data_IF_194737985386
#
_entry.id   IF_194737985386
#
_cell.length_a   1.000
_cell.length_b   1.000
_cell.length_c   1.000
_cell.angle_alpha   90.00
_cell.angle_beta   90.00
_cell.angle_gamma   90.00
#
_symmetry.space_group_name_H-M   'P 1'
#
loop_
_entity.id
_entity.type
_entity.pdbx_description
1 polymer ?
#
# COMPACT_ATOMS: atom_id res chain seq x y z
N UNK A 1 55.03 14.52 14.14
CA UNK A 1 54.60 13.20 13.44
C UNK A 1 53.80 12.89 14.58
N UNK A 2 52.67 12.94 15.12
CA UNK A 2 51.67 12.83 15.68
C UNK A 2 50.57 11.98 15.49
N UNK A 3 49.70 12.15 14.34
CA UNK A 3 48.67 12.07 13.31
C UNK A 3 48.46 11.16 12.49
N UNK A 4 49.10 10.12 12.91
CA UNK A 4 49.20 8.68 11.65
C UNK A 4 49.10 7.79 12.77
N UNK A 5 49.09 7.66 14.12
CA UNK A 5 48.54 6.59 14.63
C UNK A 5 47.11 6.00 14.84
N UNK A 6 45.91 7.87 14.72
CA UNK A 6 44.27 7.59 15.08
C UNK A 6 43.81 7.00 13.85
N UNK A 7 44.40 6.67 12.79
CA UNK A 7 43.35 6.15 11.57
C UNK A 7 42.83 4.61 12.27
N UNK A 8 44.12 3.78 12.33
CA UNK A 8 44.43 2.24 12.72
C UNK A 8 43.20 2.27 13.88
N UNK A 9 42.90 3.38 15.11
CA UNK A 9 42.74 3.14 16.53
C UNK A 9 41.03 3.64 16.34
N UNK A 10 41.36 4.42 15.42
CA UNK A 10 39.40 4.58 15.32
C UNK A 10 38.89 3.17 14.33
N UNK A 11 39.81 3.19 13.37
CA UNK A 11 39.10 1.48 13.01
C UNK A 11 38.69 0.19 13.70
N UNK A 12 39.99 -0.05 14.71
CA UNK A 12 39.67 -0.39 15.69
C UNK A 12 39.00 -0.72 16.87
N UNK A 13 38.31 0.52 17.33
CA UNK A 13 37.00 1.19 17.81
C UNK A 13 36.18 1.03 17.00
N UNK A 14 35.64 0.91 15.90
CA UNK A 14 34.35 0.77 15.35
C UNK A 14 34.34 -0.74 15.14
N UNK A 15 34.92 -1.44 15.21
CA UNK A 15 34.97 -2.96 14.90
C UNK A 15 34.67 -3.89 16.68
N UNK A 16 34.36 -3.17 17.69
CA UNK A 16 34.33 -3.66 18.91
C UNK A 16 32.83 -3.60 19.11
N UNK A 17 31.92 -2.53 18.53
CA UNK A 17 30.36 -2.40 19.19
C UNK A 17 29.20 -2.74 18.29
N UNK A 18 29.31 -3.32 17.19
CA UNK A 18 28.74 -3.33 15.97
C UNK A 18 28.30 -4.46 16.05
N UNK A 19 27.99 -5.50 17.45
CA UNK A 19 27.28 -6.82 17.15
C UNK A 19 26.52 -7.21 18.65
N UNK A 20 25.33 -6.35 18.27
CA UNK A 20 23.97 -6.76 19.22
C UNK A 20 23.52 -8.50 18.99
N UNK A 21 23.55 -8.31 20.59
CA UNK A 21 22.48 -10.00 20.84
C UNK A 21 21.34 -9.46 20.15
N UNK A 22 20.53 -10.38 18.80
CA UNK A 22 19.12 -10.39 18.85
C UNK A 22 18.29 -11.12 19.49
N UNK A 23 17.27 -10.11 20.06
CA UNK A 23 16.52 -10.25 21.85
C UNK A 23 15.67 -11.85 21.06
N UNK A 24 15.32 -11.95 20.32
CA UNK A 24 14.83 -12.98 19.89
C UNK A 24 14.61 -14.06 19.47
N UNK A 25 16.36 -14.34 18.73
CA UNK A 25 17.01 -15.71 18.25
C UNK A 25 18.41 -15.95 19.73
N UNK A 26 18.72 -15.22 20.44
CA UNK A 26 19.88 -14.69 21.00
C UNK A 26 21.17 -14.91 20.08
N UNK A 27 21.16 -14.91 18.91
CA UNK A 27 22.32 -14.92 17.87
C UNK A 27 22.93 -13.45 18.13
N UNK A 28 23.65 -13.40 17.29
CA UNK A 28 24.60 -12.24 17.29
C UNK A 28 24.46 -12.06 15.43
N UNK A 29 23.94 -10.51 15.92
CA UNK A 29 23.40 -9.57 14.65
C UNK A 29 24.29 -8.23 14.68
N UNK A 30 24.49 -8.00 13.19
CA UNK A 30 24.93 -6.46 12.97
C UNK A 30 24.12 -5.78 13.95
N UNK A 31 24.15 -4.32 14.32
CA UNK A 31 22.87 -3.50 14.78
C UNK A 31 23.94 -2.17 14.77
N UNK A 32 23.93 -1.29 13.59
CA UNK A 32 24.38 0.01 14.00
C UNK A 32 23.10 1.14 14.22
N UNK A 33 22.46 0.46 14.04
CA UNK A 33 21.53 1.29 15.45
C UNK A 33 20.67 0.97 16.82
N UNK A 34 20.80 1.89 17.64
CA UNK A 34 20.59 1.71 18.86
C UNK A 34 19.07 1.81 19.24
N UNK A 35 18.67 1.06 20.20
CA UNK A 35 17.42 1.18 21.12
C UNK A 35 16.39 2.11 20.93
N UNK A 36 17.57 3.31 21.41
CA UNK A 36 16.45 4.42 21.60
C UNK A 36 16.42 4.81 20.12
N UNK A 37 17.59 5.09 19.25
CA UNK A 37 17.68 5.49 17.70
C UNK A 37 16.57 4.83 16.75
N UNK A 38 16.30 3.53 17.25
CA UNK A 38 15.44 2.93 16.50
C UNK A 38 13.37 3.38 16.80
N UNK A 39 13.78 3.78 18.10
CA UNK A 39 12.24 4.19 18.63
C UNK A 39 12.26 5.58 17.97
N UNK A 40 13.23 6.08 18.27
CA UNK A 40 13.16 7.62 17.72
C UNK A 40 12.49 7.52 16.06
N UNK A 41 13.32 6.82 15.23
CA UNK A 41 12.96 6.56 14.22
C UNK A 41 11.70 6.09 13.58
N UNK A 42 10.86 4.95 14.55
CA UNK A 42 9.44 4.29 14.25
C UNK A 42 8.58 5.46 15.10
N UNK A 43 9.09 6.54 15.88
CA UNK A 43 7.88 7.27 16.15
C UNK A 43 7.83 8.63 14.99
N UNK A 44 8.84 8.84 14.77
CA UNK A 44 8.84 9.77 13.54
C UNK A 44 8.30 9.06 11.90
N UNK A 45 8.78 7.94 11.53
CA UNK A 45 8.03 7.74 11.00
C UNK A 45 6.38 7.30 10.82
N UNK A 46 6.09 6.92 12.23
CA UNK A 46 4.78 6.48 12.39
C UNK A 46 3.74 7.89 11.98
N UNK A 47 4.43 8.76 12.51
CA UNK A 47 3.77 10.63 12.24
C UNK A 47 3.57 10.56 10.93
N UNK A 48 4.84 10.32 9.97
CA UNK A 48 4.83 10.58 8.48
C UNK A 48 3.44 9.47 7.49
N UNK A 49 3.69 8.24 8.28
CA UNK A 49 2.34 7.57 8.06
C UNK A 49 0.76 8.01 8.15
N UNK A 50 0.86 8.47 9.67
CA UNK A 50 -0.58 8.97 10.15
C UNK A 50 -1.08 10.56 8.85
N UNK A 51 0.11 11.40 8.58
CA UNK A 51 0.07 12.49 8.16
C UNK A 51 -0.59 12.16 6.67
N UNK A 52 -0.14 10.96 6.17
CA UNK A 52 0.05 10.48 4.60
C UNK A 52 -1.00 9.56 4.05
N UNK A 53 -1.17 8.58 4.65
CA UNK A 53 -2.39 8.00 4.74
C UNK A 53 -3.12 7.91 5.56
N UNK A 54 -3.73 8.54 6.83
CA UNK A 54 -4.57 8.24 7.88
C UNK A 54 -4.92 7.39 8.56
N UNK A 55 -5.54 7.47 9.60
CA UNK A 55 -5.81 6.39 10.48
C UNK A 55 -7.31 6.12 10.49
N UNK A 56 -8.30 5.42 10.03
CA UNK A 56 -9.47 4.87 10.05
C UNK A 56 -10.19 5.49 11.32
N UNK A 57 -11.13 6.44 11.45
CA UNK A 57 -11.53 7.12 12.16
C UNK A 57 -12.15 6.71 13.48
N UNK A 58 -12.97 5.62 13.30
CA UNK A 58 -13.80 4.98 13.86
C UNK A 58 -13.15 4.36 15.20
N UNK A 59 -13.20 4.82 16.60
CA UNK A 59 -12.85 4.34 17.50
C UNK A 59 -12.48 3.03 17.97
N UNK A 60 -13.69 2.61 17.57
CA UNK A 60 -14.00 0.89 17.95
C UNK A 60 -13.18 -0.43 16.93
N UNK A 61 -13.08 0.26 15.72
CA UNK A 61 -11.81 -0.16 14.95
C UNK A 61 -10.38 -0.17 15.16
N UNK A 62 -9.79 1.19 15.86
CA UNK A 62 -9.05 1.33 16.81
C UNK A 62 -8.46 0.61 17.89
N UNK A 63 -9.29 0.30 18.62
CA UNK A 63 -9.25 -0.31 20.11
C UNK A 63 -9.60 -2.24 19.99
N UNK A 64 -10.28 -2.28 18.56
CA UNK A 64 -10.14 -3.71 18.25
C UNK A 64 -8.82 -4.30 18.32
N UNK A 65 -8.19 -3.20 16.89
CA UNK A 65 -7.07 -3.87 16.19
C UNK A 65 -5.66 -3.68 17.51
N UNK A 66 -5.96 -2.63 18.34
CA UNK A 66 -4.78 -2.93 19.97
C UNK A 66 -5.23 -4.25 20.54
N UNK A 67 -6.51 -4.18 20.76
CA UNK A 67 -7.11 -5.27 21.93
C UNK A 67 -6.51 -6.64 21.26
N UNK A 68 -6.43 -6.96 20.26
CA UNK A 68 -5.68 -8.15 19.46
C UNK A 68 -4.50 -8.34 19.56
N UNK A 69 -3.73 -7.15 19.17
CA UNK A 69 -2.38 -7.50 19.29
C UNK A 69 -1.27 -6.83 20.08
N UNK A 70 -1.81 -5.88 21.45
CA UNK A 70 -1.34 -5.63 22.08
C UNK A 70 -0.85 -6.72 22.99
N UNK A 71 -2.01 -7.48 23.51
CA UNK A 71 -1.73 -8.62 24.18
C UNK A 71 -0.29 -9.33 23.85
N UNK A 72 -0.19 -9.97 22.45
CA UNK A 72 0.78 -10.53 21.68
C UNK A 72 2.31 -9.76 22.03
N UNK A 73 2.21 -8.56 21.69
CA UNK A 73 3.74 -7.87 21.77
C UNK A 73 3.78 -7.37 23.27
N UNK A 74 3.09 -7.46 24.47
CA UNK A 74 3.65 -7.56 25.36
C UNK A 74 3.89 -8.40 26.21
N UNK A 75 3.80 -10.15 25.36
CA UNK A 75 4.14 -11.20 25.86
C UNK A 75 5.05 -11.87 24.69
N UNK A 76 5.90 -10.64 24.23
CA UNK A 76 6.62 -11.40 23.07
C UNK A 76 8.15 -10.50 23.91
N UNK A 77 9.15 -10.98 23.02
CA UNK A 77 10.81 -10.50 23.68
C UNK A 77 11.04 -9.74 23.79
N UNK A 78 10.31 -8.14 23.53
CA UNK A 78 10.51 -6.93 23.76
C UNK A 78 9.43 -6.49 24.06
N UNK A 79 8.99 -6.77 25.70
CA UNK A 79 8.03 -6.53 26.22
C UNK A 79 7.76 -4.56 26.38
N UNK A 80 8.75 -4.15 26.76
CA UNK A 80 9.54 -2.93 27.08
C UNK A 80 9.14 -1.60 25.91
N UNK A 81 9.10 -2.22 24.48
CA UNK A 81 9.34 -1.10 23.35
C UNK A 81 7.84 -0.66 23.60
N UNK A 82 7.83 1.22 23.36
CA UNK A 82 6.19 1.63 23.41
C UNK A 82 5.25 1.47 21.94
N UNK A 83 5.11 0.26 22.04
CA UNK A 83 4.20 -0.48 21.23
C UNK A 83 3.02 0.24 20.65
N UNK A 84 2.37 0.25 19.29
CA UNK A 84 1.19 1.22 19.01
C UNK A 84 1.04 -0.32 17.61
N UNK A 85 -0.27 0.14 17.86
CA UNK A 85 -1.25 -0.89 16.91
C UNK A 85 -2.26 0.28 16.37
N UNK A 86 -2.42 -0.33 15.12
CA UNK A 86 -3.35 1.10 14.32
C UNK A 86 -3.45 0.94 13.29
N UNK A 87 -4.75 0.96 13.10
CA UNK A 87 -5.39 1.29 11.43
C UNK A 87 -5.47 1.91 10.83
N UNK A 88 -5.10 2.06 9.45
CA UNK A 88 -5.07 3.05 8.49
C UNK A 88 -6.17 2.92 7.61
N UNK A 89 -6.84 4.40 6.53
CA UNK A 89 -7.63 4.26 5.98
C UNK A 89 -7.06 3.90 4.39
N UNK A 90 -6.30 3.01 4.66
CA UNK A 90 -5.73 2.03 2.42
C UNK A 90 -6.63 0.74 2.18
N UNK A 91 -7.18 1.17 0.74
CA UNK A 91 -8.27 0.19 0.44
C UNK A 91 -6.93 -0.54 -0.08
N UNK A 92 -5.60 -0.84 -0.27
CA UNK A 92 -4.68 -1.71 -0.54
C UNK A 92 -4.46 -2.61 0.68
N UNK A 93 -4.47 -4.05 0.14
CA UNK A 93 -4.51 -5.27 0.74
C UNK A 93 -2.97 -5.23 1.93
N UNK A 94 -2.91 -4.41 2.46
CA UNK A 94 -1.52 -4.38 3.54
C UNK A 94 -1.36 -4.82 5.21
N UNK A 95 -0.22 -4.46 5.59
CA UNK A 95 0.04 -4.57 6.92
C UNK A 95 1.92 -4.22 7.08
N UNK A 96 2.25 -3.98 8.26
CA UNK A 96 3.82 -3.18 7.94
C UNK A 96 3.94 -3.09 9.74
N UNK A 97 4.79 -3.43 9.82
CA UNK A 97 5.96 -2.70 11.67
C UNK A 97 7.04 -1.66 11.23
N UNK A 98 6.86 -1.04 12.16
CA UNK A 98 7.94 -0.02 11.90
C UNK A 98 8.87 -0.06 13.11
N UNK A 99 10.53 0.08 12.80
CA UNK A 99 11.51 0.17 13.40
C UNK A 99 10.88 0.31 15.66
N UNK A 100 10.55 -0.22 16.34
CA UNK A 100 10.32 0.52 17.91
C UNK A 100 9.09 0.20 18.18
N UNK A 101 8.60 -0.36 17.59
CA UNK A 101 7.08 -0.71 18.23
C UNK A 101 5.49 -0.22 17.69
N UNK A 102 5.95 0.23 16.62
CA UNK A 102 4.57 0.83 15.53
C UNK A 102 4.38 -0.46 14.61
N UNK A 103 3.02 -0.65 14.69
CA UNK A 103 2.85 -1.69 13.79
C UNK A 103 1.34 -1.26 12.78
N UNK A 104 0.96 -1.39 11.68
CA UNK A 104 -0.05 -0.70 11.19
C UNK A 104 -0.77 -2.02 10.41
N UNK A 105 -2.05 -2.12 10.02
CA UNK A 105 -2.86 -2.76 9.43
C UNK A 105 -3.84 -1.98 8.20
N UNK A 106 -3.69 -2.55 7.06
CA UNK A 106 -4.59 -1.16 6.31
C UNK A 106 -6.04 -1.78 5.95
N UNK A 107 -6.99 -1.18 6.05
CA UNK A 107 -8.26 -0.94 6.00
C UNK A 107 -8.68 -2.47 4.95
N UNK A 108 -7.82 -2.37 3.79
CA UNK A 108 -8.01 -3.38 2.76
C UNK A 108 -7.30 -4.51 2.91
N UNK A 109 -6.62 -5.01 3.86
CA UNK A 109 -6.26 -6.26 4.06
C UNK A 109 -7.74 -6.92 5.62
N UNK A 110 -8.25 -5.42 6.29
CA UNK A 110 -9.14 -5.86 7.58
C UNK A 110 -10.14 -6.76 6.61
N UNK A 111 -10.36 -5.52 5.39
CA UNK A 111 -12.11 -5.69 4.49
C UNK A 111 -11.92 -7.64 4.36
N UNK A 112 -10.44 -8.04 3.90
CA UNK A 112 -10.30 -9.16 3.06
C UNK A 112 -9.87 -10.31 4.38
N UNK A 113 -9.60 -10.31 5.61
CA UNK A 113 -9.82 -11.37 6.34
C UNK A 113 -10.94 -11.61 7.12
N UNK A 114 -11.14 -12.87 7.40
CA UNK A 114 -12.83 -13.32 7.47
C UNK A 114 -13.01 -14.08 8.95
N UNK A 115 -11.45 -13.93 9.89
CA UNK A 115 -11.54 -13.79 11.30
C UNK A 115 -10.35 -13.10 11.98
N UNK A 116 -11.25 -13.21 13.21
CA UNK A 116 -9.86 -12.29 14.74
C UNK A 116 -8.67 -13.05 14.43
N UNK A 117 -8.49 -14.30 14.37
CA UNK A 117 -7.29 -15.11 13.94
C UNK A 117 -6.57 -15.07 12.94
N UNK A 118 -7.39 -14.75 11.96
CA UNK A 118 -6.61 -14.37 10.69
C UNK A 118 -5.93 -13.46 11.17
N UNK A 119 -6.34 -11.84 11.72
CA UNK A 119 -6.02 -11.40 12.35
C UNK A 119 -4.74 -10.92 12.86
N UNK A 120 -4.50 -12.00 13.65
CA UNK A 120 -3.66 -12.18 15.29
C UNK A 120 -2.52 -12.86 14.52
N UNK A 121 -2.84 -13.44 13.18
CA UNK A 121 -1.64 -13.95 12.53
C UNK A 121 -0.83 -12.87 11.74
N UNK A 122 -1.32 -11.90 11.48
CA UNK A 122 -1.05 -10.93 10.82
C UNK A 122 0.23 -10.02 11.72
N UNK A 123 -1.04 -9.84 12.32
CA UNK A 123 -0.54 -8.81 13.97
C UNK A 123 1.06 -9.41 14.46
N UNK A 124 0.80 -10.65 14.61
CA UNK A 124 1.67 -11.81 15.41
C UNK A 124 2.68 -11.74 14.23
N UNK A 125 2.91 -11.63 13.30
CA UNK A 125 3.88 -12.02 12.12
C UNK A 125 4.79 -10.29 12.23
N UNK A 126 3.70 -9.43 12.26
CA UNK A 126 4.58 -8.02 12.32
C UNK A 126 5.07 -7.61 13.53
N UNK A 127 5.03 -8.19 14.78
CA UNK A 127 5.34 -8.24 15.75
C UNK A 127 6.59 -8.88 16.06
N UNK A 128 6.60 -9.62 15.36
CA UNK A 128 7.61 -10.81 15.39
C UNK A 128 9.03 -10.40 14.54
N UNK A 129 8.73 -9.70 13.28
CA UNK A 129 9.59 -8.57 12.80
C UNK A 129 10.62 -7.81 13.68
N UNK A 130 9.71 -7.10 14.10
CA UNK A 130 9.68 -5.68 15.42
C UNK A 130 11.01 -6.39 16.44
N UNK A 131 10.63 -7.65 16.61
CA UNK A 131 11.14 -8.69 18.35
C UNK A 131 12.34 -8.84 17.76
N UNK A 132 12.55 -9.32 16.62
CA UNK A 132 13.50 -9.91 15.74
C UNK A 132 14.12 -9.22 15.57
N UNK A 133 14.01 -7.93 15.00
CA UNK A 133 14.77 -6.36 14.85
C UNK A 133 14.84 -6.80 12.97
N UNK A 134 14.20 -7.48 12.24
CA UNK A 134 14.49 -7.66 10.85
C UNK A 134 14.82 -6.04 10.40
N UNK A 135 14.06 -5.03 10.97
CA UNK A 135 13.91 -3.70 9.93
C UNK A 135 15.33 -2.80 10.49
N UNK A 136 15.63 -3.18 11.60
CA UNK A 136 17.24 -2.87 11.93
C UNK A 136 18.49 -3.32 11.51
N UNK A 137 18.46 -4.57 11.17
CA UNK A 137 19.39 -4.94 10.52
C UNK A 137 19.76 -4.63 9.38
N UNK A 138 18.39 -4.52 8.55
CA UNK A 138 18.11 -4.04 6.96
C UNK A 138 19.08 -2.58 7.04
N UNK A 139 18.48 -1.97 7.94
CA UNK A 139 19.24 -0.13 7.88
C UNK A 139 20.57 -0.63 8.20
N UNK A 140 20.89 -1.32 9.42
CA UNK A 140 22.58 -1.48 9.38
C UNK A 140 23.24 -2.07 8.05
N UNK A 141 22.42 -2.70 7.25
CA UNK A 141 22.89 -3.45 6.30
C UNK A 141 23.07 -2.22 4.94
N UNK A 142 22.37 -1.07 4.55
CA UNK A 142 22.01 -0.28 3.82
C UNK A 142 23.20 0.68 4.41
N UNK A 143 22.98 0.89 5.41
CA UNK A 143 24.12 1.75 6.25
C UNK A 143 25.45 1.41 5.65
N UNK A 144 25.75 0.25 5.69
CA UNK A 144 27.12 -0.53 5.73
C UNK A 144 27.58 -0.09 3.92
N UNK A 145 26.16 -0.55 3.41
CA UNK A 145 26.38 -0.75 1.79
C UNK A 145 26.99 0.77 1.35
N UNK A 146 26.34 1.74 2.02
CA UNK A 146 26.43 3.58 1.78
C UNK A 146 27.92 3.71 2.38
N UNK A 147 28.54 3.35 3.09
CA UNK A 147 29.67 3.48 3.74
C UNK A 147 30.45 2.96 2.70
N UNK A 148 30.38 1.86 2.28
CA UNK A 148 31.14 1.36 1.44
C UNK A 148 31.11 1.45 0.50
N UNK A 149 30.40 2.02 -0.07
CA UNK A 149 30.39 3.26 -1.64
C UNK A 149 30.79 4.81 -0.95
N UNK A 150 30.84 5.18 -0.30
CA UNK A 150 31.80 6.10 0.13
C UNK A 150 32.87 5.91 0.33
N UNK A 151 33.44 4.49 0.77
CA UNK A 151 35.00 4.22 0.65
C UNK A 151 35.27 3.94 -0.53
N UNK A 152 34.73 3.72 -1.80
CA UNK A 152 34.77 3.41 -2.68
C UNK A 152 35.11 4.56 -3.64
N UNK A 153 34.10 5.30 -3.01
CA UNK A 153 33.96 6.99 -4.49
C UNK A 153 35.00 7.88 -3.08
N UNK A 154 35.98 7.26 -2.38
CA UNK A 154 37.21 8.18 -1.97
C UNK A 154 37.92 8.20 -3.41
N UNK A 155 37.73 7.41 -4.01
CA UNK A 155 38.29 6.83 -5.56
C UNK A 155 37.93 7.52 -6.77
N UNK A 156 37.22 8.63 -6.39
CA UNK A 156 35.93 9.17 -7.29
C UNK A 156 35.16 10.18 -6.72
N UNK A 157 35.71 11.96 -7.57
CA UNK A 157 34.98 12.85 -6.23
C UNK A 157 33.24 13.02 -6.16
N UNK A 158 33.01 12.72 -7.31
CA UNK A 158 31.72 13.35 -7.34
C UNK A 158 30.32 12.56 -6.30
N UNK A 159 30.10 12.01 -5.23
CA UNK A 159 29.33 10.95 -4.52
C UNK A 159 29.29 11.69 -2.89
N UNK A 160 29.41 12.78 -3.08
CA UNK A 160 29.10 13.80 -1.74
C UNK A 160 28.02 14.52 -1.27
N UNK A 161 26.83 13.87 -2.41
CA UNK A 161 25.25 14.83 -2.10
C UNK A 161 24.26 14.30 -1.53
N UNK A 162 24.16 12.81 -1.41
CA UNK A 162 23.05 12.51 -0.42
C UNK A 162 22.96 12.10 0.81
N UNK A 163 22.36 12.77 1.51
CA UNK A 163 22.99 13.40 2.99
C UNK A 163 21.20 14.25 3.51
N UNK A 164 20.07 13.37 2.94
CA UNK A 164 18.87 13.52 4.06
C UNK A 164 17.47 12.81 4.98
N UNK A 165 17.65 12.88 5.97
CA UNK A 165 16.94 12.06 7.02
C UNK A 165 15.62 12.54 6.96
N UNK A 166 15.36 13.38 6.01
CA UNK A 166 14.11 13.54 6.16
C UNK A 166 13.16 12.96 4.94
N UNK A 167 13.55 12.09 4.40
CA UNK A 167 12.51 11.10 3.78
C UNK A 167 13.09 9.73 3.84
N UNK A 168 13.11 9.44 4.46
CA UNK A 168 13.69 7.81 5.01
C UNK A 168 12.67 6.99 5.86
N UNK A 169 11.24 7.77 6.49
CA UNK A 169 10.40 6.94 7.43
C UNK A 169 9.65 6.02 6.28
N UNK A 170 8.78 6.63 5.12
CA UNK A 170 8.47 6.29 4.17
C UNK A 170 8.89 5.02 3.63
N UNK A 171 10.61 5.49 3.26
CA UNK A 171 11.03 4.17 2.52
C UNK A 171 11.33 3.08 3.53
N UNK A 172 10.99 2.95 4.87
CA UNK A 172 10.93 2.11 5.28
C UNK A 172 9.79 0.96 5.61
N UNK A 173 8.56 1.41 4.86
CA UNK A 173 7.05 0.81 4.11
C UNK A 173 7.83 -0.32 2.85
N UNK A 174 8.84 -0.15 2.06
CA UNK A 174 9.67 -1.03 1.30
C UNK A 174 10.67 -1.77 1.16
N UNK A 175 10.87 -1.85 2.96
CA UNK A 175 11.64 -2.90 3.42
C UNK A 175 11.15 -4.48 2.68
N UNK A 176 12.34 -5.19 2.38
CA UNK A 176 12.20 -6.76 1.95
C UNK A 176 12.42 -7.49 2.60
N UNK A 177 11.60 -8.21 3.25
CA UNK A 177 12.82 -9.34 4.58
C UNK A 177 13.06 -10.60 3.72
N UNK A 178 14.22 -11.02 3.97
CA UNK A 178 14.60 -12.33 3.57
C UNK A 178 14.18 -13.41 3.86
N UNK A 179 14.08 -14.13 3.06
CA UNK A 179 13.40 -15.95 3.43
C UNK A 179 13.69 -16.62 5.11
N UNK A 180 14.94 -16.20 5.58
CA UNK A 180 14.83 -16.27 7.12
C UNK A 180 14.33 -15.23 7.66
N UNK A 181 14.52 -14.49 7.42
CA UNK A 181 13.77 -13.35 8.49
C UNK A 181 11.85 -13.54 8.64
N UNK A 182 11.35 -13.91 7.33
CA UNK A 182 10.04 -14.29 6.90
C UNK A 182 9.63 -15.63 7.97
N UNK A 183 11.08 -16.77 7.34
CA UNK A 183 10.44 -18.06 8.37
C UNK A 183 10.69 -17.87 10.10
N UNK A 184 11.59 -16.90 10.21
CA UNK A 184 11.87 -16.44 11.90
C UNK A 184 10.35 -15.48 12.52
N UNK A 185 10.12 -14.89 11.83
CA UNK A 185 8.82 -14.19 11.47
C UNK A 185 7.32 -14.56 12.03
N UNK A 186 7.38 -16.08 11.34
CA UNK A 186 5.75 -17.40 11.08
C UNK A 186 6.27 -17.61 12.62
N UNK A 187 7.36 -18.34 13.04
CA UNK A 187 7.56 -19.03 14.18
C UNK A 187 7.27 -18.51 15.33
N UNK A 188 7.86 -17.14 15.14
CA UNK A 188 7.67 -15.96 16.67
C UNK A 188 5.73 -15.90 16.19
N UNK A 189 5.53 -15.42 15.23
CA UNK A 189 4.12 -15.08 15.29
C UNK A 189 3.26 -16.11 15.56
N UNK A 190 3.54 -17.72 14.95
CA UNK A 190 2.37 -18.74 15.94
C UNK A 190 2.40 -18.55 17.29
N UNK A 191 4.07 -18.15 17.55
CA UNK A 191 3.96 -18.95 19.39
C UNK A 191 3.47 -17.30 20.10
N UNK A 192 3.53 -16.55 19.05
CA UNK A 192 2.59 -15.10 19.98
C UNK A 192 1.04 -15.48 20.00
N UNK A 193 0.25 -15.96 18.92
CA UNK A 193 -0.65 -16.33 18.82
C UNK A 193 -1.12 -17.47 19.30
N UNK A 194 -0.70 -18.67 20.10
CA UNK A 194 -0.65 -19.52 20.67
C UNK A 194 -0.51 -19.20 21.58
N UNK A 195 -0.13 -18.11 22.32
CA UNK A 195 0.04 -17.84 23.62
C UNK A 195 -1.29 -17.35 24.16
N UNK A 196 -1.79 -16.45 23.14
CA UNK A 196 -3.25 -15.34 23.24
C UNK A 196 -4.24 -16.16 22.94
N UNK A 197 -3.83 -17.77 22.72
CA UNK A 197 -5.46 -18.86 22.79
C UNK A 197 -5.61 -18.13 21.01
N UNK A 198 -5.52 -17.85 20.52
CA UNK A 198 -5.84 -18.04 18.73
C UNK A 198 -5.83 -19.30 18.00
N UNK A 199 -6.63 -19.73 17.33
CA UNK A 199 -6.59 -20.37 16.79
C UNK A 199 -5.00 -20.07 14.95
N UNK A 200 -3.89 -21.07 15.72
CA UNK A 200 -3.07 -20.85 14.60
C UNK A 200 -3.20 -21.92 13.30
N UNK A 201 -4.32 -22.48 13.07
CA UNK A 201 -4.28 -22.56 11.69
C UNK A 201 -4.76 -21.62 10.64
N UNK A 202 -5.67 -20.82 11.39
CA UNK A 202 -6.11 -19.44 10.50
C UNK A 202 -4.57 -18.77 9.76
N UNK A 203 -3.39 -19.00 10.42
CA UNK A 203 -2.16 -18.66 9.48
C UNK A 203 -1.75 -18.88 8.03
N UNK A 204 -2.39 -20.44 7.88
CA UNK A 204 -2.76 -20.84 6.53
C UNK A 204 -3.37 -20.27 5.77
N UNK A 205 -4.94 -19.49 6.03
CA UNK A 205 -6.08 -19.29 5.58
C UNK A 205 -5.47 -17.74 5.23
N UNK A 206 -4.48 -16.60 5.41
CA UNK A 206 -3.94 -15.83 5.51
C UNK A 206 -3.58 -15.76 4.08
N UNK A 207 -2.50 -16.41 4.18
CA UNK A 207 -2.08 -16.55 2.66
C UNK A 207 -2.91 -17.01 1.60
N UNK A 208 -3.76 -17.55 1.42
CA UNK A 208 -5.01 -18.42 0.77
C UNK A 208 -5.81 -17.10 0.53
N UNK A 209 -5.44 -16.15 0.94
CA UNK A 209 -6.59 -14.63 0.99
C UNK A 209 -5.51 -13.88 -0.07
N UNK A 210 -4.30 -13.59 0.60
CA UNK A 210 -3.36 -12.86 -0.60
C UNK A 210 -3.29 -13.30 -1.93
N UNK A 211 -3.11 -14.69 -2.08
CA UNK A 211 -3.24 -15.80 -3.57
C UNK A 211 -4.35 -14.92 -4.04
N UNK A 212 -5.75 -15.03 -3.02
CA UNK A 212 -7.04 -14.32 -4.12
C UNK A 212 -6.72 -13.16 -4.73
N UNK A 213 -6.27 -12.24 -3.60
CA UNK A 213 -6.10 -10.96 -3.75
C UNK A 213 -4.86 -10.50 -4.88
N UNK A 214 -3.92 -11.75 -4.86
CA UNK A 214 -3.18 -11.39 -5.95
C UNK A 214 -3.34 -11.63 -7.65
N UNK A 215 -4.42 -12.56 -7.65
CA UNK A 215 -5.09 -13.39 -8.67
C UNK A 215 -6.03 -12.21 -9.34
N UNK A 216 -7.14 -11.55 -8.35
CA UNK A 216 -7.89 -10.88 -8.47
C UNK A 216 -7.81 -9.34 -8.86
N UNK A 217 -6.24 -9.07 -9.06
CA UNK A 217 -5.38 -8.15 -9.43
C UNK A 217 -4.73 -8.10 -11.01
N UNK A 218 -5.13 -9.16 -11.58
CA UNK A 218 -4.88 -9.66 -13.05
C UNK A 218 -3.50 -10.80 -12.77
N UNK A 219 -3.21 -10.70 -11.58
CA UNK A 219 -1.64 -12.12 -11.75
C UNK A 219 -0.88 -11.43 -11.48
N UNK A 220 -0.79 -10.30 -12.47
CA UNK A 220 0.71 -9.39 -12.97
C UNK A 220 1.45 -8.54 -11.42
N UNK A 221 0.15 -8.23 -10.68
CA UNK A 221 0.51 -7.60 -9.11
C UNK A 221 0.85 -8.21 -7.81
N UNK A 222 1.81 -8.37 -7.36
CA UNK A 222 1.84 -8.87 -5.88
C UNK A 222 0.94 -8.33 -5.19
N UNK A 223 -0.09 -8.84 -4.26
CA UNK A 223 -0.35 -7.69 -2.76
C UNK A 223 0.02 -6.77 -2.44
N UNK A 224 0.35 -5.91 -2.34
CA UNK A 224 1.11 -4.77 -1.46
C UNK A 224 2.19 -5.57 -0.16
N UNK A 225 1.38 -6.79 0.56
CA UNK A 225 1.79 -7.41 1.57
C UNK A 225 3.01 -8.74 1.11
N UNK A 226 2.80 -9.22 -0.06
CA UNK A 226 3.92 -10.32 -0.58
C UNK A 226 4.55 -9.33 -1.33
N UNK A 227 5.03 -7.96 -1.66
CA UNK A 227 6.05 -7.50 -1.69
C UNK A 227 7.21 -7.20 -0.85
N UNK A 228 6.54 -6.79 0.34
CA UNK A 228 7.60 -6.84 1.32
C UNK A 228 8.01 -7.95 2.00
N UNK A 229 6.63 -8.98 2.21
CA UNK A 229 6.89 -10.41 2.92
C UNK A 229 6.82 -11.64 1.98
N UNK A 230 7.85 -11.92 0.80
CA UNK A 230 7.42 -13.52 -0.17
C UNK A 230 7.53 -13.72 0.67
N UNK A 231 6.70 -15.08 -0.43
CA UNK A 231 6.15 -16.39 -0.24
C UNK A 231 7.59 -17.12 -1.28
N UNK A 232 8.39 -18.02 -0.65
CA UNK A 232 9.14 -19.06 -1.49
C UNK A 232 8.21 -20.07 -1.89
N UNK A 233 6.93 -20.38 -1.43
CA UNK A 233 6.09 -21.20 -1.74
C UNK A 233 6.53 -22.21 -0.12
N UNK A 234 6.31 -22.07 0.39
CA UNK A 234 6.89 -23.55 1.69
C UNK A 234 5.98 -22.90 2.99
N UNK A 235 5.45 -21.48 2.90
CA UNK A 235 5.52 -21.32 4.24
C UNK A 235 4.07 -21.61 4.36
N UNK A 236 3.13 -21.56 3.76
CA UNK A 236 2.02 -22.29 3.96
C UNK A 236 1.70 -23.73 4.27
N UNK A 237 2.55 -24.68 4.17
CA UNK A 237 2.61 -25.96 4.30
C UNK A 237 3.40 -26.09 5.95
N UNK A 238 4.27 -25.17 6.26
CA UNK A 238 5.11 -24.99 7.36
C UNK A 238 4.28 -24.27 8.42
N UNK A 239 3.29 -23.47 8.33
CA UNK A 239 2.67 -23.36 9.02
C UNK A 239 1.11 -24.15 9.81
N UNK A 240 0.83 -25.23 8.68
CA UNK A 240 0.03 -26.28 8.45
C UNK A 240 0.55 -27.34 9.44
N UNK A 241 2.00 -27.81 9.06
CA UNK A 241 2.92 -28.67 10.01
C UNK A 241 3.36 -28.02 11.53
N UNK A 242 3.37 -26.73 11.32
CA UNK A 242 3.59 -26.03 13.12
C UNK A 242 2.02 -26.51 13.96
N UNK A 243 0.94 -25.92 12.99
CA UNK A 243 -0.39 -26.46 13.48
C UNK A 243 -0.22 -28.16 14.12
N UNK A 244 0.01 -28.97 13.37
CA UNK A 244 0.05 -30.49 13.83
C UNK A 244 0.65 -30.46 14.79
N UNK A 245 2.20 -30.02 14.94
CA UNK A 245 2.80 -30.02 15.65
C UNK A 245 2.71 -29.08 17.17
N UNK A 246 1.67 -29.00 17.00
CA UNK A 246 1.21 -27.83 18.36
C UNK A 246 0.61 -29.28 19.78
N UNK A 247 1.56 -28.89 20.78
CA UNK A 247 0.91 -29.86 21.47
C UNK A 247 0.08 -29.19 22.48
N UNK A 248 -0.82 -28.50 22.14
CA UNK A 248 -2.33 -28.13 22.22
C UNK A 248 -3.61 -28.69 22.13
N UNK A 249 -4.85 -28.35 22.70
CA UNK A 249 -6.34 -28.62 22.22
C UNK A 249 -6.46 -27.92 21.28
N UNK A 250 -6.46 -27.69 19.78
CA UNK A 250 -6.43 -26.76 18.80
C UNK A 250 -8.15 -26.43 19.08
N UNK A 251 -9.04 -27.45 19.38
CA UNK A 251 -10.78 -27.08 19.45
C UNK A 251 -11.03 -26.31 20.61
N UNK A 252 -10.18 -26.14 21.25
CA UNK A 252 -10.17 -24.63 22.48
C UNK A 252 -9.58 -23.28 22.09
N UNK A 253 -9.31 -23.50 20.85
CA UNK A 253 -8.43 -22.08 20.08
C UNK A 253 -9.26 -21.11 19.67
N UNK A 254 -9.57 -19.82 19.94
CA UNK A 254 -10.35 -18.34 19.39
C UNK A 254 -10.08 -18.46 17.98
N UNK A 255 -11.52 -18.76 17.38
CA UNK A 255 -11.28 -18.21 16.18
C UNK A 255 -11.48 -16.36 15.82
N UNK A 256 -12.41 -16.32 16.45
CA UNK A 256 -13.20 -14.99 16.64
C UNK A 256 -13.97 -14.29 15.70
N UNK A 257 -14.12 -15.14 14.44
CA UNK A 257 -14.85 -14.75 13.10
C UNK A 257 -16.30 -13.96 13.43
N UNK A 258 -17.48 -14.55 14.39
CA UNK A 258 -18.17 -13.38 14.40
C UNK A 258 -18.02 -12.23 15.13
N UNK A 259 -17.50 -11.74 15.78
CA UNK A 259 -16.87 -10.55 16.27
C UNK A 259 -16.38 -10.01 15.64
N UNK A 260 -15.39 -10.54 14.42
CA UNK A 260 -14.23 -9.75 13.96
C UNK A 260 -15.17 -8.89 12.52
N UNK A 261 -16.16 -9.85 12.03
CA UNK A 261 -17.10 -9.58 11.19
C UNK A 261 -17.86 -8.45 11.68
N UNK A 262 -18.39 -8.42 12.88
CA UNK A 262 -19.52 -7.27 13.82
C UNK A 262 -18.24 -6.08 13.92
N UNK A 263 -17.13 -6.05 14.13
CA UNK A 263 -16.17 -5.00 13.58
C UNK A 263 -16.48 -4.57 12.09
N UNK A 264 -16.43 -5.31 11.34
CA UNK A 264 -16.15 -4.54 9.97
C UNK A 264 -17.82 -4.20 9.43
N UNK A 265 -18.84 -4.27 10.28
CA UNK A 265 -19.82 -3.60 9.87
C UNK A 265 -20.13 -2.25 9.56
N UNK A 266 -20.36 -1.34 8.29
CA UNK A 266 -20.58 0.40 7.95
C UNK A 266 -19.03 0.42 7.44
N UNK A 267 -18.17 -0.57 7.86
CA UNK A 267 -16.80 -0.48 7.42
C UNK A 267 -16.50 0.20 6.20
N UNK A 268 -15.64 1.20 5.29
CA UNK A 268 -16.07 1.58 4.01
C UNK A 268 -14.77 0.50 3.46
N UNK A 269 -15.26 0.49 2.04
CA UNK A 269 -14.60 -0.78 1.19
C UNK A 269 -14.14 -0.03 -0.09
N UNK A 270 -12.73 -0.35 -0.67
CA UNK A 270 -12.58 -0.15 -1.50
C UNK A 270 -12.25 1.52 -1.79
N UNK A 271 -11.73 2.01 -2.68
CA UNK A 271 -10.96 3.58 -2.81
C UNK A 271 -12.63 4.29 -2.43
N UNK A 272 -12.48 5.83 -2.14
CA UNK A 272 -13.41 6.91 -1.67
C UNK A 272 -13.61 7.49 -2.67
N UNK A 273 -14.90 7.20 -3.48
CA UNK A 273 -14.98 7.61 -5.07
C UNK A 273 -15.20 9.25 -4.93
N UNK A 274 -14.77 10.13 -3.95
CA UNK A 274 -14.87 10.94 -3.71
C UNK A 274 -13.72 11.81 -3.66
N UNK A 275 -12.71 10.97 -4.24
CA UNK A 275 -11.49 11.35 -4.75
C UNK A 275 -11.06 11.43 -5.65
N UNK A 276 -12.53 10.70 -6.96
CA UNK A 276 -12.27 9.99 -8.00
C UNK A 276 -12.77 9.09 -8.77
N UNK A 277 -13.63 8.98 -9.30
CA UNK A 277 -13.85 7.54 -10.07
C UNK A 277 -14.37 7.27 -11.66
N UNK A 278 -14.38 6.53 -12.00
CA UNK A 278 -14.90 6.50 -13.79
C UNK A 278 -16.08 6.05 -13.39
N UNK A 279 -17.00 6.35 -14.82
CA UNK A 279 -17.98 5.76 -14.81
C UNK A 279 -17.90 5.96 -16.42
N UNK A 280 -18.36 4.78 -17.24
CA UNK A 280 -17.18 4.23 -18.61
C UNK A 280 -15.92 4.56 -18.78
N UNK A 281 -16.03 5.61 -19.70
CA UNK A 281 -14.73 6.96 -20.01
C UNK A 281 -14.56 8.14 -19.19
N UNK A 282 -15.53 8.16 -18.19
CA UNK A 282 -15.89 9.31 -17.66
C UNK A 282 -14.79 9.65 -16.50
N UNK A 283 -13.79 10.13 -16.18
CA UNK A 283 -13.80 10.39 -15.05
C UNK A 283 -14.28 11.30 -13.79
N UNK A 284 -14.59 11.15 -13.05
CA UNK A 284 -15.13 12.37 -12.06
C UNK A 284 -14.69 12.58 -10.56
N UNK A 285 -14.68 13.81 -10.12
CA UNK A 285 -14.05 14.20 -9.16
C UNK A 285 -15.43 14.79 -8.21
N UNK A 286 -15.42 13.96 -7.25
CA UNK A 286 -16.89 15.38 -6.39
C UNK A 286 -16.00 16.20 -5.40
N UNK A 287 -14.91 15.41 -5.08
CA UNK A 287 -14.22 16.78 -3.80
C UNK A 287 -13.83 17.94 -4.37
N UNK A 288 -13.27 18.11 -5.27
CA UNK A 288 -12.71 18.80 -6.17
C UNK A 288 -13.62 19.26 -7.34
N UNK A 289 -15.09 18.75 -7.63
CA UNK A 289 -15.59 19.21 -8.21
C UNK A 289 -15.75 19.13 -10.09
N UNK A 290 -15.10 18.27 -10.29
CA UNK A 290 -14.16 18.29 -12.21
C UNK A 290 -14.77 17.11 -12.32
N UNK A 291 -14.66 17.25 -13.83
CA UNK A 291 -14.87 15.70 -14.57
C UNK A 291 -13.95 15.75 -16.01
N UNK A 292 -13.18 14.98 -16.67
CA UNK A 292 -12.79 14.54 -17.44
C UNK A 292 -13.07 13.19 -18.47
N UNK A 293 -12.93 13.73 -19.64
CA UNK A 293 -13.63 12.23 -20.49
C UNK A 293 -12.48 11.74 -21.47
N UNK A 294 -12.17 10.12 -21.09
CA UNK A 294 -10.98 10.04 -21.89
C UNK A 294 -11.47 9.24 -23.40
N UNK A 295 -10.86 8.87 -24.37
CA UNK A 295 -11.24 8.47 -25.32
C UNK A 295 -11.29 7.09 -25.40
N UNK A 296 -12.93 6.32 -26.06
CA UNK A 296 -12.68 5.34 -25.84
C UNK A 296 -12.15 4.16 -26.51
N UNK A 297 -12.49 2.98 -25.72
CA UNK A 297 -11.35 2.03 -25.57
C UNK A 297 -10.23 2.25 -25.00
N UNK A 298 -9.75 3.40 -24.60
CA UNK A 298 -8.52 3.56 -23.63
C UNK A 298 -8.12 2.55 -22.32
N UNK A 299 -7.39 2.29 -22.15
CA UNK A 299 -7.03 1.48 -20.66
C UNK A 299 -7.23 2.58 -19.88
N UNK A 300 -7.85 3.03 -18.54
CA UNK A 300 -7.80 3.89 -17.68
C UNK A 300 -7.38 3.16 -16.33
N UNK A 301 -6.59 3.86 -15.78
CA UNK A 301 -6.11 4.20 -14.39
C UNK A 301 -6.53 5.42 -13.12
N UNK A 302 -7.14 4.92 -12.83
CA UNK A 302 -7.30 6.12 -11.12
C UNK A 302 -6.26 5.74 -9.69
N UNK A 303 -5.53 6.39 -9.58
CA UNK A 303 -3.87 6.35 -8.92
C UNK A 303 -4.75 7.60 -8.02
N UNK A 304 -3.96 7.92 -6.23
CA UNK A 304 -3.87 8.53 -6.30
C UNK A 304 -2.77 9.41 -6.33
N UNK A 305 -2.13 9.66 -6.97
CA UNK A 305 -1.11 10.89 -7.64
C UNK A 305 -1.17 10.81 -9.44
N UNK A 306 -2.43 10.01 -9.77
CA UNK A 306 -2.82 10.52 -11.18
C UNK A 306 -3.97 9.83 -11.87
N UNK A 307 -4.28 10.54 -12.61
CA UNK A 307 -5.21 9.69 -13.37
C UNK A 307 -5.02 9.77 -15.02
N UNK A 308 -4.85 8.50 -15.49
CA UNK A 308 -4.56 8.41 -16.77
C UNK A 308 -5.23 7.59 -17.56
N UNK A 309 -5.29 7.50 -19.01
CA UNK A 309 -5.68 7.18 -20.32
C UNK A 309 -5.04 6.47 -21.10
N UNK A 310 -4.51 5.07 -21.61
CA UNK A 310 -3.39 4.13 -22.43
C UNK A 310 -3.73 3.95 -23.39
N UNK A 311 -3.48 4.71 -24.81
CA UNK A 311 -3.40 3.96 -25.76
C UNK A 311 -3.92 2.43 -25.99
N UNK A 312 -4.89 1.58 -27.22
CA UNK A 312 -4.96 0.45 -27.47
C UNK A 312 -3.47 0.11 -27.42
N UNK A 313 -2.57 0.56 -28.50
CA UNK A 313 -0.86 0.27 -28.92
C UNK A 313 -0.08 0.46 -27.86
N UNK A 314 -0.44 1.04 -26.51
CA UNK A 314 0.66 1.33 -25.53
C UNK A 314 1.77 1.78 -25.75
N UNK A 315 1.32 3.17 -26.83
CA UNK A 315 2.50 4.04 -27.77
C UNK A 315 1.97 5.40 -26.77
N UNK A 316 0.91 5.88 -26.20
CA UNK A 316 0.51 7.32 -25.95
C UNK A 316 -0.42 7.35 -24.63
N UNK A 317 -0.24 7.99 -23.63
CA UNK A 317 -0.53 7.94 -22.70
C UNK A 317 -1.14 9.68 -22.39
N UNK A 318 -2.33 9.68 -21.54
CA UNK A 318 -2.93 11.13 -21.30
C UNK A 318 -3.63 11.16 -20.05
N UNK A 319 -3.23 12.29 -19.31
CA UNK A 319 -3.93 12.09 -18.02
C UNK A 319 -3.90 13.63 -17.33
N UNK A 320 -3.83 13.33 -16.04
CA UNK A 320 -4.23 14.42 -14.91
C UNK A 320 -2.94 14.12 -13.42
N UNK A 321 -2.25 14.99 -13.26
CA UNK A 321 -1.75 15.26 -12.46
C UNK A 321 -2.07 16.31 -11.05
N UNK A 322 -2.13 16.17 -9.83
CA UNK A 322 -2.25 17.29 -9.06
C UNK A 322 -0.82 17.63 -8.97
N UNK A 323 -0.84 18.97 -8.61
CA UNK A 323 0.71 19.75 -8.79
C UNK A 323 0.73 20.47 -7.35
N UNK A 324 -0.15 20.41 -6.38
CA UNK A 324 -0.93 20.89 -5.31
C UNK A 324 -1.24 22.75 -5.36
N UNK A 325 -0.64 23.29 -4.81
CA UNK A 325 -1.77 24.87 -4.81
C UNK A 325 -0.22 25.88 -4.92
N UNK A 326 -0.17 25.58 -6.46
CA UNK A 326 0.98 26.50 -7.06
C UNK A 326 0.14 27.07 -7.86
N UNK A 327 0.34 28.69 -8.65
CA UNK A 327 -0.14 29.15 -9.54
C UNK A 327 0.01 28.47 -11.05
N UNK A 328 -1.31 28.09 -11.76
CA UNK A 328 -1.06 27.32 -12.95
C UNK A 328 0.48 27.86 -13.92
N UNK A 329 0.11 29.29 -14.12
CA UNK A 329 1.19 30.14 -14.95
C UNK A 329 2.97 29.53 -14.37
N UNK A 330 3.09 29.42 -12.96
CA UNK A 330 3.92 29.38 -11.97
C UNK A 330 4.35 27.72 -12.43
N UNK A 331 3.25 27.39 -12.15
CA UNK A 331 3.80 25.31 -12.48
C UNK A 331 3.98 25.18 -13.85
N UNK A 332 3.78 25.90 -14.62
CA UNK A 332 3.51 25.62 -16.20
C UNK A 332 5.28 26.29 -16.61
N UNK A 333 5.63 27.62 -15.97
CA UNK A 333 7.20 27.79 -15.90
C UNK A 333 8.02 26.65 -15.02
N UNK A 334 7.87 25.96 -14.25
CA UNK A 334 8.46 24.82 -13.26
C UNK A 334 8.58 23.88 -14.45
N UNK A 335 7.98 23.27 -15.02
CA UNK A 335 7.72 22.21 -16.40
C UNK A 335 8.64 22.31 -16.94
N UNK A 336 8.25 23.51 -17.27
CA UNK A 336 9.49 23.77 -19.20
C UNK A 336 10.77 24.10 -18.64
N UNK A 337 11.27 24.58 -17.06
CA UNK A 337 12.80 24.56 -16.91
C UNK A 337 13.33 23.34 -16.39
N UNK A 338 12.43 21.92 -16.23
CA UNK A 338 12.96 20.72 -16.27
C UNK A 338 14.17 20.38 -17.30
N UNK A 339 15.36 20.10 -16.56
CA UNK A 339 15.99 19.30 -17.61
C UNK A 339 15.15 18.46 -18.43
N UNK A 340 15.58 18.23 -19.77
CA UNK A 340 15.35 18.03 -20.90
C UNK A 340 13.93 17.82 -21.38
N UNK A 341 13.02 18.78 -20.99
CA UNK A 341 12.02 19.34 -21.19
C UNK A 341 12.40 20.50 -22.43
N UNK A 342 11.52 20.47 -23.37
CA UNK A 342 12.20 21.52 -24.62
C UNK A 342 10.85 22.13 -25.22
N UNK A 343 9.95 23.29 -24.69
CA UNK A 343 9.06 23.84 -25.40
C UNK A 343 8.80 23.90 -27.08
N UNK A 344 8.32 23.57 -27.47
CA UNK A 344 8.05 23.98 -29.11
C UNK A 344 6.92 24.78 -29.61
N UNK A 345 6.42 24.44 -29.25
CA UNK A 345 4.98 25.82 -29.40
C UNK A 345 3.96 25.85 -28.50
N UNK A 346 2.72 27.13 -28.36
CA UNK A 346 1.84 26.81 -27.87
C UNK A 346 0.71 26.21 -28.35
N UNK A 347 0.03 25.68 -28.02
CA UNK A 347 -1.65 24.55 -28.56
C UNK A 347 -1.95 25.22 -29.54
N UNK A 348 -2.99 24.55 -30.29
CA UNK A 348 -3.79 24.95 -31.16
C UNK A 348 -5.39 25.44 -30.22
N UNK A 349 -6.51 26.38 -30.90
CA UNK A 349 -7.37 26.01 -30.49
C UNK A 349 -8.03 24.91 -29.92
N UNK A 350 -8.92 24.90 -28.70
CA UNK A 350 -9.55 23.67 -28.36
C UNK A 350 -8.77 22.96 -27.31
N UNK A 351 -7.43 23.48 -26.91
CA UNK A 351 -6.87 23.37 -26.26
C UNK A 351 -6.96 24.31 -24.61
N UNK A 352 -7.16 23.91 -23.43
CA UNK A 352 -6.84 24.88 -22.48
C UNK A 352 -5.67 26.32 -22.82
N UNK A 353 -6.31 27.30 -22.44
CA UNK A 353 -5.58 28.35 -22.34
C UNK A 353 -3.72 28.26 -21.61
N UNK A 354 -3.02 28.46 -21.99
CA UNK A 354 -1.66 28.25 -21.85
C UNK A 354 -0.56 26.91 -22.16
N UNK A 355 -1.91 26.32 -22.89
CA UNK A 355 -0.94 24.59 -23.21
C UNK A 355 -0.03 24.79 -23.91
N UNK A 356 0.83 23.93 -23.98
CA UNK A 356 1.97 24.10 -24.81
C UNK A 356 2.91 22.98 -24.89
N UNK A 357 2.75 22.50 -26.44
CA UNK A 357 3.80 21.68 -26.54
C UNK A 357 5.15 21.75 -26.44
N UNK A 358 5.59 20.65 -26.06
CA UNK A 358 7.09 20.21 -25.53
C UNK A 358 7.43 18.94 -26.33
N UNK A 359 8.70 19.24 -26.25
CA UNK A 359 9.81 17.81 -26.65
C UNK A 359 10.28 17.51 -25.43
N UNK A 360 10.95 16.25 -24.98
CA UNK A 360 11.54 15.66 -24.45
C UNK A 360 12.40 14.33 -25.00
N UNK A 361 13.72 14.52 -24.14
CA UNK A 361 14.63 13.02 -24.11
C UNK A 361 14.13 12.35 -22.91
N UNK A 362 13.95 11.06 -23.05
CA UNK A 362 13.85 10.10 -22.14
C UNK A 362 14.93 9.25 -22.19
N UNK A 363 15.55 8.11 -21.22
CA UNK A 363 15.92 6.82 -21.84
C UNK A 363 15.58 5.88 -22.64
N UNK A 364 14.16 5.90 -22.51
CA UNK A 364 13.75 4.74 -23.49
C UNK A 364 13.54 5.85 -24.73
N UNK A 365 14.07 7.00 -25.67
CA UNK A 365 13.73 7.95 -26.52
C UNK A 365 13.18 9.10 -26.55
N UNK A 366 13.17 9.59 -27.78
CA UNK A 366 12.38 11.17 -27.70
C UNK A 366 11.02 11.25 -27.58
N UNK A 367 10.69 11.70 -26.57
CA UNK A 367 8.92 12.09 -26.90
C UNK A 367 8.80 13.22 -27.15
N UNK A 368 7.47 13.69 -27.30
CA UNK A 368 6.63 14.62 -27.60
C UNK A 368 4.88 14.90 -27.01
N UNK A 369 4.64 15.88 -26.55
CA UNK A 369 3.61 15.91 -25.87
C UNK A 369 2.92 17.64 -25.53
N UNK A 370 1.80 16.99 -24.80
CA UNK A 370 1.03 18.86 -24.57
C UNK A 370 0.60 18.87 -23.39
N UNK A 371 0.73 20.03 -22.51
CA UNK A 371 0.80 20.03 -21.63
C UNK A 371 -0.01 21.30 -21.15
N UNK A 372 -1.23 21.46 -19.77
CA UNK A 372 -1.84 22.63 -19.39
C UNK A 372 -1.96 22.48 -17.87
N UNK A 373 -1.96 23.73 -17.57
CA UNK A 373 -2.10 23.61 -16.01
C UNK A 373 -3.64 24.45 -16.11
N UNK A 374 -4.24 23.79 -14.70
CA UNK A 374 -5.65 24.41 -14.79
C UNK A 374 -5.99 24.38 -13.29
N UNK A 375 -6.60 25.52 -12.37
CA UNK A 375 -6.80 25.56 -11.16
C UNK A 375 -8.64 24.93 -10.55
N UNK A 376 -8.43 24.13 -9.94
CA UNK A 376 -9.61 23.55 -9.67
C UNK A 376 -9.79 23.50 -8.70
N UNK A 377 -10.54 23.72 -7.35
CA UNK A 377 -10.82 23.82 -5.82
C UNK A 377 -9.67 24.65 -4.71
N UNK A 378 -9.19 25.05 -6.11
CA UNK A 378 -8.18 25.82 -4.72
C UNK A 378 -6.56 25.11 -5.31
N UNK A 379 -6.76 23.93 -5.82
CA UNK A 379 -5.93 23.07 -6.60
C UNK A 379 -5.28 23.35 -7.65
N UNK A 380 -4.19 23.10 -8.26
CA UNK A 380 -3.48 22.95 -9.75
C UNK A 380 -3.64 21.55 -10.26
N UNK A 381 -3.94 21.68 -11.29
CA UNK A 381 -4.19 20.17 -12.20
C UNK A 381 -3.46 20.67 -13.38
N UNK A 382 -2.09 19.35 -13.51
CA UNK A 382 -1.69 19.54 -14.77
C UNK A 382 -2.26 18.05 -15.73
N UNK A 383 -2.78 18.85 -16.64
CA UNK A 383 -3.72 18.47 -17.49
C UNK A 383 -2.18 17.88 -18.65
N UNK A 384 -1.64 16.30 -18.65
CA UNK A 384 -0.20 15.70 -19.69
C UNK A 384 -0.79 14.76 -20.86
N UNK A 385 -0.49 14.81 -22.33
CA UNK A 385 -0.41 13.58 -22.86
C UNK A 385 0.42 13.95 -23.89
N UNK A 386 1.13 12.41 -24.31
CA UNK A 386 2.54 12.59 -24.37
C UNK A 386 2.59 10.90 -25.15
N UNK A 387 3.82 11.05 -26.18
CA UNK A 387 3.53 9.77 -26.78
C UNK A 387 5.19 10.00 -27.80
N UNK A 388 5.22 8.98 -28.21
CA UNK A 388 6.91 8.85 -29.36
C UNK A 388 6.90 10.12 -30.31
N UNK A 389 7.76 10.89 -30.15
CA UNK A 389 8.33 11.97 -30.76
C UNK A 389 7.32 12.08 -32.14
N UNK A 390 7.48 10.96 -33.44
CA UNK A 390 7.49 10.83 -33.91
C UNK A 390 5.22 10.78 -34.27
N UNK A 391 4.63 9.98 -33.02
CA UNK A 391 2.96 9.44 -33.33
C UNK A 391 2.75 10.72 -32.83
N UNK A 392 2.74 12.39 -32.14
CA UNK A 392 2.62 12.98 -31.28
C UNK A 392 0.87 13.49 -32.82
N UNK A 393 1.32 13.46 -34.22
CA UNK A 393 0.21 13.82 -35.16
C UNK A 393 -0.99 12.91 -34.79
N UNK A 394 -0.47 11.55 -34.88
CA UNK A 394 -1.57 10.53 -34.79
C UNK A 394 -2.58 10.77 -33.38
N UNK A 395 -2.40 11.70 -32.58
CA UNK A 395 -2.91 11.76 -30.52
C UNK A 395 -3.00 13.03 -30.96
N UNK A 396 -2.47 14.13 -31.80
CA UNK A 396 -2.74 15.67 -30.97
C UNK A 396 -4.69 15.76 -31.08
N UNK A 397 -5.36 15.25 -31.55
CA UNK A 397 -6.58 15.23 -31.56
C UNK A 397 -7.11 14.15 -30.52
N UNK A 398 -6.53 12.87 -29.90
CA UNK A 398 -6.98 12.18 -28.96
C UNK A 398 -6.74 13.18 -27.26
N UNK A 399 -5.40 14.21 -27.26
CA UNK A 399 -5.43 14.66 -26.58
C UNK A 399 -5.90 16.19 -26.21
N UNK A 400 -6.45 16.60 -27.91
CA UNK A 400 -7.17 18.05 -27.67
C UNK A 400 -8.76 18.18 -26.79
N UNK A 401 -8.89 16.14 -27.23
CA UNK A 401 -10.69 15.48 -26.89
C UNK A 401 -10.49 15.46 -25.40
N UNK A 402 -9.60 15.13 -24.93
CA UNK A 402 -9.06 14.91 -23.22
C UNK A 402 -9.27 16.36 -22.77
N UNK A 403 -8.10 17.31 -23.31
CA UNK A 403 -7.98 18.32 -22.26
C UNK A 403 -9.31 19.18 -22.28
N UNK A 404 -9.68 19.51 -23.39
CA UNK A 404 -11.05 20.30 -23.91
C UNK A 404 -12.17 19.60 -23.31
N UNK A 405 -12.29 18.80 -22.40
CA UNK A 405 -13.79 17.53 -21.61
C UNK A 405 -13.05 18.00 -20.04
N UNK A 406 -12.33 18.70 -19.92
CA UNK A 406 -12.03 19.27 -18.55
C UNK A 406 -13.23 19.90 -17.98
N UNK A 407 -13.85 19.79 -17.10
CA UNK A 407 -14.94 20.51 -17.03
C UNK A 407 -15.76 20.64 -15.28
N UNK A 408 -16.21 21.70 -14.67
CA UNK A 408 -16.65 21.50 -13.63
C UNK A 408 -17.77 20.21 -13.20
N UNK A 409 -18.00 19.27 -12.40
CA UNK A 409 -18.86 18.53 -12.02
C UNK A 409 -19.86 18.93 -11.39
N UNK A 410 -21.55 18.68 -12.08
CA UNK A 410 -22.30 19.43 -11.37
C UNK A 410 -23.58 18.54 -11.62
N UNK A 411 -23.30 16.83 -11.90
CA UNK A 411 -23.46 16.10 -11.58
C UNK A 411 -24.33 15.81 -9.95
N UNK A 412 -25.91 16.18 -9.53
CA UNK A 412 -25.70 15.88 -8.34
C UNK A 412 -26.03 14.31 -7.71
N UNK A 413 -25.99 13.44 -8.49
CA UNK A 413 -25.88 11.93 -8.48
C UNK A 413 -24.77 11.98 -7.61
N UNK A 414 -22.97 12.05 -8.75
CA UNK A 414 -22.04 11.81 -8.35
C UNK A 414 -21.52 12.85 -7.54
N UNK A 415 -21.55 13.98 -7.26
CA UNK A 415 -21.70 14.73 -6.13
C UNK A 415 -21.53 14.46 -4.90
N UNK A 416 -23.18 13.78 -4.89
CA UNK A 416 -23.77 12.84 -3.75
C UNK A 416 -22.91 11.58 -3.51
N UNK A 417 -22.31 11.01 -3.88
CA UNK A 417 -21.68 9.63 -4.18
C UNK A 417 -21.01 9.35 -2.41
N UNK A 418 -21.21 8.55 -2.07
CA UNK A 418 -21.22 7.98 -0.54
C UNK A 418 -20.11 6.83 -0.97
N UNK A 419 -18.90 6.46 -0.47
CA UNK A 419 -17.90 5.55 -0.15
C UNK A 419 -19.23 3.93 -0.27
N UNK A 420 -18.37 3.09 -0.53
CA UNK A 420 -18.94 1.56 -0.46
C UNK A 420 -18.87 1.07 0.79
N UNK A 421 -19.36 0.43 1.43
CA UNK A 421 -19.44 -0.14 2.66
C UNK A 421 -19.90 -1.52 2.73
N UNK A 422 -18.84 -2.29 3.88
CA UNK A 422 -19.11 -3.37 4.04
C UNK A 422 -20.80 -3.85 5.20
N UNK A 423 -21.42 -4.58 4.56
CA UNK A 423 -22.46 -5.13 5.51
C UNK A 423 -22.32 -6.40 5.82
N UNK A 424 -23.13 -6.67 6.42
CA UNK A 424 -23.34 -8.27 6.94
C UNK A 424 -24.44 -8.94 6.80
N UNK A 425 -24.96 -9.88 5.91
CA UNK A 425 -26.05 -10.55 6.42
C UNK A 425 -26.11 -12.31 6.32
N UNK A 426 -26.88 -12.85 6.99
CA UNK A 426 -27.17 -14.37 7.38
C UNK A 426 -27.32 -15.22 6.13
N UNK A 427 -26.48 -16.13 5.90
CA UNK A 427 -27.35 -17.25 4.69
C UNK A 427 -28.47 -18.09 5.43
N UNK A 428 -29.63 -17.83 4.60
CA UNK A 428 -30.91 -18.47 5.24
C UNK A 428 -30.91 -19.61 5.18
N UNK A 429 -30.34 -20.09 4.40
CA UNK A 429 -30.57 -22.06 3.96
C UNK A 429 -29.30 -22.39 3.26
N UNK A 430 -29.03 -23.00 3.06
CA UNK A 430 -27.57 -23.87 2.28
C UNK A 430 -28.04 -23.19 1.07
N UNK A 431 -26.95 -22.81 0.37
CA UNK A 431 -27.16 -22.29 -1.23
C UNK A 431 -25.53 -21.67 -1.57
N UNK A 432 -25.59 -21.53 -2.57
CA UNK A 432 -24.12 -21.23 -3.15
C UNK A 432 -23.95 -19.85 -3.13
N UNK A 433 -22.25 -19.17 -2.68
CA UNK A 433 -22.73 -17.89 -2.77
C UNK A 433 -22.84 -16.85 -3.73
N UNK A 434 -22.95 -17.10 -5.23
CA UNK A 434 -23.69 -16.70 -6.33
C UNK A 434 -25.50 -16.94 -6.06
N UNK A 435 -25.99 -18.29 -5.25
CA UNK A 435 -27.41 -17.98 -5.08
C UNK A 435 -27.67 -16.78 -3.90
N UNK A 436 -26.78 -16.91 -3.45
CA UNK A 436 -27.05 -15.80 -2.17
C UNK A 436 -26.86 -14.22 -2.69
N UNK A 437 -25.96 -13.83 -3.72
CA UNK A 437 -25.70 -12.41 -4.25
C UNK A 437 -26.78 -12.37 -4.65
N UNK A 438 -27.92 -12.95 -5.62
CA UNK A 438 -28.88 -13.14 -6.25
C UNK A 438 -29.83 -12.50 -5.55
N UNK A 439 -29.76 -12.83 -4.10
CA UNK A 439 -31.38 -13.25 -2.92
C UNK A 439 -30.81 -11.46 -2.47
N UNK A 440 -29.54 -11.16 -2.15
CA UNK A 440 -28.89 -10.09 -1.10
C UNK A 440 -27.61 -9.14 -2.05
N UNK A 441 -28.10 -8.67 -3.08
CA UNK A 441 -26.62 -8.06 -4.29
C UNK A 441 -25.99 -7.32 -3.38
N UNK A 442 -24.26 -7.37 -4.05
CA UNK A 442 -23.81 -6.77 -3.60
C UNK A 442 -23.28 -5.74 -4.78
N UNK A 443 -22.50 -4.59 -4.37
CA UNK A 443 -22.28 -3.72 -5.77
C UNK A 443 -20.99 -4.02 -6.03
N UNK A 444 -20.63 -4.94 -5.49
CA UNK A 444 -18.89 -5.80 -6.35
C UNK A 444 -19.50 -7.33 -6.87
N UNK A 445 -18.61 -7.51 -7.83
CA UNK A 445 -18.34 -8.45 -8.96
C UNK A 445 -18.30 -9.88 -7.34
N UNK A 446 -19.32 -10.95 -8.09
CA UNK A 446 -18.81 -12.42 -7.20
C UNK A 446 -18.03 -13.00 -6.96
N UNK A 447 -16.91 -12.78 -7.60
CA UNK A 447 -15.41 -13.28 -7.24
C UNK A 447 -14.94 -12.23 -6.55
N UNK A 448 -14.49 -11.00 -6.62
CA UNK A 448 -14.51 -9.99 -5.40
C UNK A 448 -15.72 -10.22 -4.23
N UNK A 449 -16.74 -10.61 -4.11
CA UNK A 449 -17.82 -10.63 -2.86
C UNK A 449 -16.85 -12.34 -2.44
N UNK A 450 -16.62 -13.22 -3.67
CA UNK A 450 -15.91 -14.67 -2.79
C UNK A 450 -14.64 -14.67 -1.95
N UNK A 451 -13.74 -13.61 -3.07
CA UNK A 451 -12.23 -13.17 -2.14
C UNK A 451 -12.65 -12.64 -0.65
N UNK A 452 -13.81 -11.82 -0.43
CA UNK A 452 -13.54 -11.17 0.96
C UNK A 452 -13.88 -12.06 1.73
N UNK A 453 -15.16 -13.30 1.00
CA UNK A 453 -15.98 -14.10 2.22
C UNK A 453 -15.08 -15.38 2.33
N UNK A 454 -13.91 -15.75 1.29
CA UNK A 454 -12.52 -16.52 2.06
C UNK A 454 -13.61 -17.90 1.08
N UNK A 455 -14.04 -17.54 -0.07
CA UNK A 455 -14.92 -18.93 -0.44
C UNK A 455 -14.33 -18.92 -1.94
N UNK A 456 -14.74 -19.68 -2.65
CA UNK A 456 -15.29 -19.72 -3.99
C UNK A 456 -17.03 -18.87 -4.58
N UNK A 457 -17.14 -18.87 -5.74
CA UNK A 457 -18.30 -18.63 -6.06
C UNK A 457 -19.65 -19.80 -6.14
N UNK A 458 -19.39 -21.08 -6.07
CA UNK A 458 -19.85 -22.15 -6.36
C UNK A 458 -20.09 -22.66 -5.10
N UNK A 459 -18.91 -22.50 -4.10
CA UNK A 459 -18.86 -23.05 -2.20
C UNK A 459 -20.28 -23.09 -1.89
N UNK A 460 -21.01 -24.11 -1.21
CA UNK A 460 -22.26 -24.03 -0.61
C UNK A 460 -22.13 -23.52 0.87
N UNK A 461 -22.18 -22.20 1.49
CA UNK A 461 -22.72 -21.77 2.63
C UNK A 461 -23.82 -22.54 3.05
N UNK A 462 -23.43 -22.96 4.71
CA UNK A 462 -24.42 -23.55 5.29
C UNK A 462 -25.44 -21.98 6.15
N UNK A 463 -26.43 -22.69 6.23
CA UNK A 463 -27.74 -21.77 7.03
C UNK A 463 -27.13 -21.34 8.56
N UNK A 464 -27.21 -19.95 8.08
CA UNK A 464 -26.63 -18.67 9.81
C UNK A 464 -25.19 -18.15 9.22
N UNK A 465 -24.90 -18.72 8.19
CA UNK A 465 -23.13 -18.28 8.09
C UNK A 465 -22.99 -16.68 7.99
N UNK A 466 -22.57 -15.63 8.58
CA UNK A 466 -22.51 -14.58 8.44
C UNK A 466 -21.37 -14.56 7.56
N UNK A 467 -22.28 -13.44 5.99
CA UNK A 467 -21.84 -13.30 4.59
C UNK A 467 -21.20 -11.37 4.95
N UNK A 468 -20.09 -11.29 4.38
CA UNK A 468 -19.93 -9.60 4.05
C UNK A 468 -20.71 -9.62 2.74
N UNK A 469 -21.36 -8.31 2.50
CA UNK A 469 -21.72 -7.87 1.07
C UNK A 469 -21.03 -6.54 1.32
N UNK A 470 -20.83 -5.55 0.30
CA UNK A 470 -20.39 -4.44 -0.64
C UNK A 470 -21.58 -3.76 -0.64
N UNK A 471 -22.16 -3.16 -0.02
CA UNK A 471 -23.41 -2.05 -0.63
C UNK A 471 -23.06 -0.34 -0.79
N UNK A 472 -23.85 0.47 -1.66
CA UNK A 472 -22.66 1.78 -2.08
C UNK A 472 -21.91 1.80 -2.90
N UNK A 473 -21.08 3.30 -2.99
CA UNK A 473 -19.98 2.96 -3.70
C UNK A 473 -20.61 3.53 -5.27
N UNK A 474 -19.63 3.65 -6.10
CA UNK A 474 -19.96 3.48 -7.54
C UNK A 474 -20.18 2.22 -7.89
N UNK A 475 -21.20 1.51 -8.50
CA UNK A 475 -21.20 0.22 -8.86
C UNK A 475 -19.89 0.00 -10.61
N UNK A 476 -19.07 -1.13 -9.86
CA UNK A 476 -18.56 -1.56 -10.98
C UNK A 476 -19.19 -2.01 -12.36
N UNK A 477 -19.15 -1.07 -12.96
CA UNK A 477 -19.67 -1.35 -14.58
C UNK A 477 -18.51 -2.60 -14.80
N UNK A 478 -19.41 -3.63 -15.58
CA UNK A 478 -18.50 -4.94 -15.99
C UNK A 478 -17.75 -4.49 -17.67
#
# INVERSE_FOLDING_TARGET
MTSRLRLPLILALLSLTTCVRNPATGKRMLSLVSQDDEIALGKQSAEEVRGSIGLIQEPQVQEYVARVGLPMAKASERPELPWTIQAVDDPVVNAFALPGGPVFVTRGLLTALNSEAELASVLGHEIAHITARHSVEQLSQAQLAQAGLLLGSVLSEDVARFGGLAAAGLQLLFLKYGRDDERQADELGFKYMLNAGYDVRQAADVFATLDRVGKAAGGQSLPAWLSTHPDPGDRVEAAKERAAKANVDLSQLKDGREAYLAMLQGMAYGNDPRQGFFQGNVFMHPGLRFQLTFPQGWKTANQPQQVAGISPQEDAIVGLVPTGNIAPQEAMQRFLTQEGIQPVSAAPAGFPQGATFFQAQTEQGAIAGVTAFVSQGGTTLQLLGYTGAQQLGAYEDAFRAVFSSFGELTDASALAVQPARIELAKVPSPMTLQQFNEQNPSTISVEELALINGVQPGDTLPAGRTVKRVTGGVRSTP
#
